data_IF_298583680814
#
_entry.id   IF_298583680814
#
_cell.length_a   1.000
_cell.length_b   1.000
_cell.length_c   1.000
_cell.angle_alpha   90.00
_cell.angle_beta   90.00
_cell.angle_gamma   90.00
#
_symmetry.space_group_name_H-M   'P 1'
#
loop_
_entity.id
_entity.type
_entity.pdbx_description
1 polymer ?
#
# COMPACT_ATOMS: atom_id res chain seq x y z
N UNK A 1 18.23 6.62 18.77
CA UNK A 1 18.45 6.90 17.00
C UNK A 1 17.71 5.86 16.45
N UNK A 2 16.48 6.42 15.92
CA UNK A 2 15.83 5.34 14.78
C UNK A 2 16.76 5.42 13.42
N UNK A 3 16.65 4.13 13.01
CA UNK A 3 17.06 4.01 11.54
C UNK A 3 16.67 4.49 10.27
N UNK A 4 17.60 5.45 9.95
CA UNK A 4 17.09 6.48 8.54
C UNK A 4 16.40 5.60 7.73
N UNK A 5 15.21 5.60 7.24
CA UNK A 5 14.43 4.62 6.32
C UNK A 5 14.80 5.47 4.70
N UNK A 6 16.46 5.10 4.78
CA UNK A 6 17.13 5.60 3.10
C UNK A 6 16.65 4.35 2.55
N UNK A 7 15.63 4.41 1.62
CA UNK A 7 14.95 3.16 0.87
C UNK A 7 15.75 3.03 -0.47
N UNK A 8 16.68 1.99 -0.28
CA UNK A 8 17.37 1.12 -0.83
C UNK A 8 16.37 1.10 -2.24
N UNK A 9 17.06 2.07 -3.13
CA UNK A 9 16.13 1.23 -4.96
C UNK A 9 17.40 0.55 -5.60
N UNK A 10 17.08 -0.69 -5.57
CA UNK A 10 18.18 -1.83 -6.58
C UNK A 10 17.75 -1.74 -7.79
N UNK A 11 18.73 -1.06 -8.60
CA UNK A 11 18.17 -1.67 -10.68
C UNK A 11 18.89 -3.23 -10.64
N UNK A 12 18.21 -3.84 -10.94
CA UNK A 12 18.90 -4.75 -11.67
C UNK A 12 18.54 -5.09 -13.40
N UNK A 13 19.51 -5.47 -13.99
CA UNK A 13 19.62 -5.37 -15.36
C UNK A 13 18.28 -6.40 -15.94
N UNK A 14 17.71 -6.52 -16.91
CA UNK A 14 16.48 -6.85 -17.62
C UNK A 14 15.42 -7.28 -16.69
N UNK A 15 15.19 -6.99 -15.53
CA UNK A 15 14.34 -6.94 -13.91
C UNK A 15 13.48 -5.71 -13.93
N UNK A 16 13.43 -4.67 -14.97
CA UNK A 16 12.82 -3.49 -15.13
C UNK A 16 11.03 -3.94 -15.04
N UNK A 17 10.65 -4.69 -15.54
CA UNK A 17 9.41 -4.85 -15.73
C UNK A 17 8.56 -5.47 -14.58
N UNK A 18 9.14 -6.36 -13.75
CA UNK A 18 8.72 -6.85 -12.56
C UNK A 18 9.26 -5.88 -11.45
N UNK A 19 10.12 -5.06 -11.01
CA UNK A 19 10.37 -4.21 -10.64
C UNK A 19 9.14 -2.80 -10.79
N UNK A 20 8.51 -2.78 -11.78
CA UNK A 20 7.49 -1.80 -12.03
C UNK A 20 6.36 -2.62 -11.86
N UNK A 21 6.20 -3.78 -11.94
CA UNK A 21 5.23 -4.51 -11.36
C UNK A 21 5.22 -4.39 -10.23
N UNK A 22 5.81 -4.73 -9.24
CA UNK A 22 6.02 -4.55 -7.41
C UNK A 22 5.67 -2.97 -7.40
N UNK A 23 5.96 -1.65 -7.78
CA UNK A 23 5.99 -0.43 -7.70
C UNK A 23 4.28 -0.60 -7.73
N UNK A 24 3.95 -0.65 -8.77
CA UNK A 24 2.61 -0.68 -9.31
C UNK A 24 1.47 -1.30 -8.47
N UNK A 25 2.07 -2.34 -7.63
CA UNK A 25 1.06 -2.99 -6.92
C UNK A 25 0.97 -2.50 -5.40
N UNK A 26 1.92 -1.55 -5.31
CA UNK A 26 2.19 -1.02 -4.01
C UNK A 26 1.60 0.55 -4.32
N UNK A 27 1.66 0.95 -5.19
CA UNK A 27 0.40 2.12 -5.45
C UNK A 27 -0.61 2.23 -5.32
N UNK A 28 -1.16 0.30 -6.03
CA UNK A 28 -2.98 0.58 -5.85
C UNK A 28 -3.02 0.32 -4.28
N UNK A 29 -2.34 -0.07 -3.83
CA UNK A 29 -2.53 -0.12 -2.23
C UNK A 29 -2.75 1.12 -1.36
N UNK A 30 -2.02 2.11 -1.67
CA UNK A 30 -1.68 3.32 -1.62
C UNK A 30 -3.01 4.22 -1.95
N UNK A 31 -3.58 3.92 -3.33
CA UNK A 31 -4.71 4.92 -3.65
C UNK A 31 -5.95 4.05 -3.15
N UNK A 32 -5.82 3.09 -3.15
CA UNK A 32 -6.99 2.19 -2.29
C UNK A 32 -7.07 2.42 -0.83
N UNK A 33 -6.51 2.93 -0.24
CA UNK A 33 -6.34 3.24 1.71
C UNK A 33 -6.62 5.22 1.59
N UNK A 34 -5.80 5.59 -0.02
CA UNK A 34 -6.58 6.85 0.29
C UNK A 34 -7.99 7.30 0.09
N UNK A 35 -8.50 6.57 -0.66
CA UNK A 35 -10.18 6.45 -0.93
C UNK A 35 -10.78 6.47 0.88
N UNK A 36 -10.04 5.90 1.53
CA UNK A 36 -10.80 5.85 2.80
C UNK A 36 -10.55 7.39 3.55
N UNK A 37 -11.54 7.30 4.84
CA UNK A 37 -11.31 8.33 5.55
C UNK A 37 -10.34 8.81 6.27
N UNK A 38 -9.77 7.78 6.60
CA UNK A 38 -8.45 7.19 7.60
C UNK A 38 -6.94 6.77 7.13
N UNK A 39 -7.67 6.40 6.27
CA UNK A 39 -6.14 5.47 5.09
C UNK A 39 -5.97 4.48 6.21
N UNK A 40 -6.88 4.08 6.36
CA UNK A 40 -7.07 2.63 7.03
C UNK A 40 -7.95 1.81 6.48
N UNK A 41 -7.87 0.49 6.39
CA UNK A 41 -9.07 -0.77 5.38
C UNK A 41 -8.54 -1.79 6.26
N UNK A 42 -10.02 -2.58 6.98
CA UNK A 42 -9.87 -4.07 7.24
C UNK A 42 -9.22 -4.68 5.85
N UNK A 43 -8.40 -5.64 6.18
CA UNK A 43 -7.57 -6.77 5.37
C UNK A 43 -8.92 -7.23 4.18
N UNK A 44 -9.76 -8.07 4.76
CA UNK A 44 -10.65 -8.54 4.21
C UNK A 44 -11.06 -7.69 2.55
N UNK A 45 -11.76 -6.39 3.32
CA UNK A 45 -12.06 -5.08 2.29
C UNK A 45 -11.35 -4.73 1.35
N UNK A 46 -9.86 -4.63 1.52
CA UNK A 46 -8.98 -4.63 0.50
C UNK A 46 -8.18 -5.92 -0.60
N UNK A 47 -8.57 -7.06 -0.25
CA UNK A 47 -8.63 -8.34 -0.50
C UNK A 47 -9.47 -8.32 -1.55
N UNK A 48 -10.94 -7.96 -1.39
CA UNK A 48 -12.01 -8.52 -2.19
C UNK A 48 -11.96 -7.24 -3.49
N UNK A 49 -11.82 -6.11 -3.21
CA UNK A 49 -11.33 -5.40 -3.95
C UNK A 49 -9.90 -5.52 -5.27
N UNK A 50 -9.56 -5.69 -4.51
CA UNK A 50 -8.27 -6.86 -5.24
C UNK A 50 -8.58 -7.97 -6.36
N UNK A 51 -9.07 -8.47 -5.58
CA UNK A 51 -9.57 -9.98 -6.06
C UNK A 51 -10.93 -10.05 -7.19
N UNK A 52 -11.89 -9.05 -7.00
CA UNK A 52 -13.23 -8.43 -7.66
C UNK A 52 -12.93 -8.25 -9.24
N UNK A 53 -11.64 -8.00 -9.27
CA UNK A 53 -11.02 -7.72 -10.95
C UNK A 53 -11.63 -6.46 -11.26
N UNK A 54 -12.03 -5.95 -12.76
CA UNK A 54 -12.64 -5.37 -13.60
C UNK A 54 -14.00 -4.71 -13.26
N UNK A 55 -14.30 -3.35 -12.44
CA UNK A 55 -15.47 -3.19 -12.15
C UNK A 55 -15.02 -2.60 -10.99
N UNK A 56 -16.85 -1.93 -10.72
CA UNK A 56 -16.58 -0.62 -9.34
C UNK A 56 -16.21 -1.07 -8.31
N UNK A 57 -15.43 -0.32 -7.44
CA UNK A 57 -14.47 -1.04 -6.58
C UNK A 57 -13.62 -1.84 -6.37
N UNK A 58 -13.45 -2.25 -7.59
CA UNK A 58 -11.85 -3.03 -7.92
C UNK A 58 -10.91 -3.18 -8.87
N UNK A 59 -10.39 -3.54 -9.84
CA UNK A 59 -9.05 -3.33 -10.52
C UNK A 59 -9.72 -2.49 -11.43
N UNK A 60 -9.63 -0.98 -12.09
CA UNK A 60 -10.51 -0.29 -13.08
C UNK A 60 -8.92 -0.56 -14.20
N UNK A 61 -9.97 -0.28 -15.32
CA UNK A 61 -9.22 -0.12 -17.02
C UNK A 61 -8.22 -1.28 -16.67
N UNK A 62 -6.93 -0.71 -17.64
CA UNK A 62 -5.96 -1.67 -18.30
C UNK A 62 -4.76 -2.24 -16.58
N UNK A 63 -5.17 -1.56 -15.39
CA UNK A 63 -4.23 -2.24 -14.43
C UNK A 63 -4.34 -3.76 -13.99
N UNK A 64 -5.84 -4.06 -14.42
CA UNK A 64 -6.45 -5.41 -13.80
C UNK A 64 -5.33 -6.38 -14.72
N UNK A 65 -5.26 -5.88 -16.22
CA UNK A 65 -4.75 -7.02 -16.66
C UNK A 65 -3.06 -6.70 -16.41
N UNK A 66 -2.60 -5.67 -16.03
CA UNK A 66 -0.93 -5.53 -15.22
C UNK A 66 -1.08 -6.57 -14.54
N UNK A 67 -1.88 -6.42 -13.62
CA UNK A 67 -1.90 -7.34 -12.05
C UNK A 67 -1.77 -8.80 -12.34
N UNK A 68 -2.58 -9.90 -12.98
CA UNK A 68 -3.02 -10.95 -13.92
C UNK A 68 -1.88 -11.81 -13.27
N UNK A 69 -2.68 -12.42 -11.99
CA UNK A 69 -1.84 -13.79 -11.53
C UNK A 69 -1.00 -12.80 -10.51
N UNK A 70 -0.65 -11.90 -9.91
CA UNK A 70 -0.96 -11.59 -8.72
C UNK A 70 -1.60 -12.23 -7.51
N UNK A 71 -0.94 -12.68 -6.52
CA UNK A 71 -1.61 -12.61 -5.45
C UNK A 71 -1.71 -11.43 -4.18
N UNK A 72 -2.65 -12.27 -3.45
CA UNK A 72 -3.36 -10.50 -2.06
C UNK A 72 -2.11 -10.83 -1.41
N UNK A 73 -1.67 -11.79 -0.61
CA UNK A 73 -0.69 -11.90 0.18
C UNK A 73 0.67 -11.25 -0.54
N UNK A 74 0.85 -11.68 -1.68
CA UNK A 74 2.44 -11.23 -2.36
C UNK A 74 1.91 -9.53 -2.17
N UNK A 75 1.04 -8.99 -2.89
CA UNK A 75 0.61 -7.50 -3.00
C UNK A 75 1.02 -6.69 -1.73
N UNK A 76 0.29 -7.36 -0.43
CA UNK A 76 0.56 -6.81 0.76
C UNK A 76 1.66 -6.89 1.64
N UNK A 77 2.44 -7.94 1.16
CA UNK A 77 3.68 -8.46 1.46
C UNK A 77 4.70 -7.32 1.32
N UNK A 78 4.45 -7.19 -0.25
CA UNK A 78 5.60 -6.33 -1.28
C UNK A 78 5.21 -4.69 -0.08
N UNK A 79 4.02 -3.94 -0.12
CA UNK A 79 3.72 -3.20 0.53
C UNK A 79 4.48 -3.01 1.64
N UNK A 80 3.79 -3.86 3.14
CA UNK A 80 4.88 -4.19 4.36
C UNK A 80 6.48 -3.64 4.12
N UNK A 81 6.94 -4.83 3.18
CA UNK A 81 8.09 -5.03 2.84
C UNK A 81 8.97 -3.54 2.80
N UNK A 82 8.48 -2.81 1.42
CA UNK A 82 8.29 -0.98 1.42
C UNK A 82 8.75 -0.18 2.52
N UNK A 83 7.84 -0.51 3.15
CA UNK A 83 7.45 0.24 4.23
C UNK A 83 6.07 1.42 3.94
N UNK A 84 5.29 0.57 3.06
CA UNK A 84 4.08 1.91 2.27
C UNK A 84 3.39 1.62 3.54
N UNK A 85 2.72 0.39 4.30
CA UNK A 85 1.33 -0.08 4.85
C UNK A 85 2.19 -0.62 6.12
N UNK A 86 1.67 -0.83 7.42
CA UNK A 86 1.60 -1.76 8.45
C UNK A 86 0.35 -2.66 8.37
N UNK A 87 0.50 -3.77 8.91
CA UNK A 87 -0.69 -4.72 9.46
C UNK A 87 -0.89 -4.59 11.01
N UNK A 88 -2.10 -4.36 11.19
CA UNK A 88 -2.15 -4.38 13.02
C UNK A 88 -3.83 -5.70 12.86
N UNK A 89 -3.68 -5.87 13.97
CA UNK A 89 -5.07 -6.27 14.61
C UNK A 89 -5.76 -5.91 15.26
N UNK A 90 -7.39 -5.88 14.25
CA UNK A 90 -7.82 -5.06 14.74
C UNK A 90 -9.57 -5.63 16.14
N UNK A 91 -8.86 -7.02 16.41
CA UNK A 91 -9.68 -7.61 17.51
C UNK A 91 -11.21 -8.33 17.21
N UNK A 92 -11.47 -7.18 16.17
CA UNK A 92 -13.24 -7.61 15.92
C UNK A 92 -13.36 -8.17 14.33
N UNK A 93 -12.62 -7.62 13.35
CA UNK A 93 -13.12 -8.12 12.15
C UNK A 93 -11.69 -8.72 11.55
N UNK A 94 -10.60 -8.68 11.70
CA UNK A 94 -9.71 -9.54 11.87
C UNK A 94 -8.19 -8.55 11.73
N UNK A 95 -7.44 -8.59 10.68
CA UNK A 95 -6.40 -7.85 10.22
C UNK A 95 -6.16 -6.62 9.25
N UNK A 96 -5.93 -5.20 10.32
CA UNK A 96 -6.46 -3.98 9.38
C UNK A 96 -5.03 -3.82 8.76
N UNK A 97 -5.16 -3.03 7.37
CA UNK A 97 -4.23 -2.34 6.60
C UNK A 97 -4.25 -0.66 7.29
N UNK A 98 -2.99 -0.06 7.66
CA UNK A 98 -3.01 1.33 7.89
C UNK A 98 -1.70 1.68 6.69
N UNK A 99 -1.88 2.67 5.90
CA UNK A 99 -0.88 3.28 5.35
C UNK A 99 0.13 4.04 5.82
N UNK A 100 1.53 3.95 5.60
CA UNK A 100 2.48 4.81 6.50
C UNK A 100 2.20 6.08 5.27
N UNK A 101 2.75 7.31 6.35
CA UNK A 101 3.63 8.50 5.33
C UNK A 101 4.64 7.80 5.27
N UNK A 102 5.05 7.56 4.03
CA UNK A 102 6.64 7.20 3.98
C UNK A 102 7.51 8.51 4.34
N UNK A 103 8.34 8.21 5.27
CA UNK A 103 9.25 8.90 5.92
C UNK A 103 9.29 10.33 5.67
N UNK A 104 8.35 11.19 6.28
CA UNK A 104 8.54 12.58 5.14
C UNK A 104 7.67 13.29 6.76
N UNK A 105 8.59 13.57 7.50
CA UNK A 105 8.69 14.25 8.80
C UNK A 105 7.17 14.81 9.56
N UNK A 106 6.48 14.47 10.54
CA UNK A 106 5.85 15.30 11.14
C UNK A 106 6.01 16.42 11.43
N UNK A 107 5.16 17.36 10.85
CA UNK A 107 5.41 19.13 10.79
C UNK A 107 4.87 19.17 11.97
N UNK A 108 4.97 19.16 12.89
CA UNK A 108 4.44 19.86 14.50
C UNK A 108 4.78 20.88 14.38
N UNK A 109 4.25 22.06 14.21
CA UNK A 109 3.85 23.50 14.40
C UNK A 109 2.36 23.59 14.86
N UNK A 110 2.30 24.09 15.97
CA UNK A 110 2.70 24.64 17.37
C UNK A 110 1.49 25.37 17.16
N UNK A 111 0.68 25.04 18.14
CA UNK A 111 -0.34 26.06 18.89
C UNK A 111 0.34 27.74 19.19
N UNK A 112 -0.48 28.54 18.86
CA UNK A 112 0.29 29.97 19.05
C UNK A 112 -1.12 30.66 19.21
N UNK A 113 -1.59 30.92 20.48
CA UNK A 113 -2.68 32.04 21.01
C UNK A 113 -1.80 33.20 20.72
N UNK A 114 -3.21 34.44 20.33
CA UNK A 114 -3.00 35.47 19.95
C UNK A 114 -4.37 36.03 19.30
#
# INVERSE_FOLDING_TARGET
MAPDGSGLRISLPGHGRFLKLAQEAVDWVRDALGKTRWGEAPESWLRERFEAGPGPGGLYGPRWRDFWGLEWEWVVGQAVGVGAVELFETGSVGRGVRALAGGGEGGGGGGGGG
#
